data_IF_605282243341
#
_entry.id   IF_605282243341
#
_cell.length_a   1.000
_cell.length_b   1.000
_cell.length_c   1.000
_cell.angle_alpha   90.00
_cell.angle_beta   90.00
_cell.angle_gamma   90.00
#
_symmetry.space_group_name_H-M   'P 1'
#
loop_
_entity.id
_entity.type
_entity.pdbx_description
1 polymer ?
#
# COMPACT_ATOMS: atom_id res chain seq x y z
N UNK A 1 -25.54 79.42 -16.95
CA UNK A 1 -25.05 79.15 -17.55
C UNK A 1 -23.83 78.25 -17.98
N UNK A 2 -24.44 76.70 -18.66
CA UNK A 2 -24.54 76.11 -19.82
C UNK A 2 -22.47 76.59 -20.12
N UNK A 3 -22.09 75.28 -19.90
CA UNK A 3 -21.72 74.92 -21.76
C UNK A 3 -21.03 73.21 -21.59
N UNK A 4 -21.55 72.64 -22.44
CA UNK A 4 -21.42 71.26 -22.72
C UNK A 4 -20.07 71.39 -23.72
N UNK A 5 -19.13 70.58 -23.46
CA UNK A 5 -18.32 70.56 -24.95
C UNK A 5 -17.90 68.92 -24.80
N UNK A 6 -18.53 68.61 -26.02
CA UNK A 6 -18.26 67.53 -26.35
C UNK A 6 -16.71 67.24 -27.14
N UNK A 7 -15.89 66.44 -27.27
CA UNK A 7 -14.86 66.31 -28.22
C UNK A 7 -15.31 64.58 -29.04
N UNK A 8 -15.42 64.45 -30.20
CA UNK A 8 -15.05 63.23 -30.63
C UNK A 8 -14.07 62.85 -31.48
N UNK A 9 -13.93 61.88 -32.03
CA UNK A 9 -13.08 60.68 -32.48
C UNK A 9 -11.56 61.02 -32.32
N UNK A 10 -11.21 59.71 -32.35
CA UNK A 10 -11.06 58.54 -33.22
C UNK A 10 -10.63 57.29 -33.05
N UNK A 11 -11.02 56.56 -33.89
CA UNK A 11 -10.57 55.43 -34.46
C UNK A 11 -9.18 54.99 -34.28
N UNK A 12 -8.20 54.17 -33.77
CA UNK A 12 -7.00 53.81 -34.43
C UNK A 12 -7.36 51.99 -33.64
N UNK A 13 -7.13 50.83 -35.11
CA UNK A 13 -6.41 49.37 -34.78
C UNK A 13 -5.05 50.02 -34.43
N UNK A 14 -4.94 48.88 -33.54
CA UNK A 14 -3.35 48.24 -33.99
C UNK A 14 -3.26 47.03 -33.29
N UNK A 15 -2.52 46.24 -33.88
CA UNK A 15 -2.74 44.51 -33.65
C UNK A 15 -1.56 44.24 -32.28
N UNK A 16 -1.99 43.19 -32.40
CA UNK A 16 -1.02 42.11 -31.80
C UNK A 16 0.70 42.08 -31.47
N UNK A 17 0.57 41.89 -29.63
CA UNK A 17 1.65 41.55 -29.62
C UNK A 17 1.56 40.16 -28.67
N UNK A 18 2.07 38.90 -29.16
CA UNK A 18 2.33 38.10 -28.47
C UNK A 18 4.07 38.35 -27.52
N UNK A 19 3.82 37.75 -26.04
CA UNK A 19 4.75 37.90 -25.27
C UNK A 19 3.67 37.52 -24.26
N UNK A 20 4.27 35.95 -23.68
CA UNK A 20 5.28 35.69 -23.72
C UNK A 20 6.02 36.04 -22.09
N UNK A 21 5.83 35.12 -21.28
CA UNK A 21 6.98 34.98 -19.79
C UNK A 21 5.71 34.53 -18.64
N UNK A 22 6.58 33.26 -18.24
CA UNK A 22 6.17 33.21 -16.63
C UNK A 22 4.91 32.80 -16.20
N UNK A 23 4.64 31.08 -15.65
CA UNK A 23 5.14 31.00 -14.26
C UNK A 23 5.70 29.32 -14.53
N UNK A 24 7.15 29.48 -14.05
CA UNK A 24 8.13 28.57 -13.39
C UNK A 24 7.53 28.36 -12.26
N UNK A 25 6.61 27.05 -11.83
CA UNK A 25 6.22 26.98 -10.37
C UNK A 25 5.84 25.18 -10.32
N UNK A 26 6.18 24.54 -9.66
CA UNK A 26 6.11 23.47 -8.93
C UNK A 26 7.12 22.17 -9.49
N UNK A 27 8.47 22.17 -9.19
CA UNK A 27 8.63 21.04 -9.04
C UNK A 27 8.09 20.21 -8.34
N UNK A 28 8.00 18.84 -8.08
CA UNK A 28 8.13 17.76 -6.85
C UNK A 28 7.11 16.68 -7.04
N UNK A 29 7.14 15.96 -8.14
CA UNK A 29 6.82 14.34 -7.28
C UNK A 29 7.29 13.42 -7.67
N UNK A 30 9.32 13.66 -6.45
CA UNK A 30 9.43 12.20 -6.21
C UNK A 30 8.79 12.52 -4.61
N UNK A 31 7.41 11.52 -4.97
CA UNK A 31 6.57 11.68 -3.85
C UNK A 31 7.29 10.24 -3.30
N UNK A 32 8.41 10.04 -2.60
CA UNK A 32 8.89 8.67 -1.50
C UNK A 32 7.43 7.95 -0.70
N UNK A 33 6.14 7.94 -1.42
CA UNK A 33 5.23 7.71 -1.27
C UNK A 33 5.50 6.10 -1.33
N UNK A 34 5.21 4.75 -0.44
CA UNK A 34 5.24 3.69 -0.32
C UNK A 34 4.33 3.46 -1.49
N UNK A 35 4.27 3.00 -1.99
CA UNK A 35 3.57 2.24 -3.37
C UNK A 35 3.29 0.91 -3.31
N UNK A 36 1.82 0.74 -3.58
CA UNK A 36 1.54 -1.29 -2.98
C UNK A 36 2.13 -1.64 -4.31
N UNK A 37 2.46 -2.88 -3.34
CA UNK A 37 3.27 -3.54 -4.19
C UNK A 37 2.94 -4.60 -4.90
N UNK A 38 2.43 -4.16 -6.21
CA UNK A 38 1.37 -4.52 -7.52
C UNK A 38 2.61 -6.12 -8.06
N UNK A 39 2.43 -6.95 -7.84
CA UNK A 39 3.20 -7.97 -8.94
C UNK A 39 3.00 -9.17 -7.92
N UNK A 40 3.94 -10.29 -8.54
CA UNK A 40 4.38 -11.33 -8.04
C UNK A 40 5.30 -11.18 -7.12
N UNK A 41 5.41 -11.64 -5.99
CA UNK A 41 6.71 -11.30 -4.96
C UNK A 41 7.13 -12.85 -3.94
N UNK A 42 8.30 -13.10 -4.31
CA UNK A 42 8.83 -14.61 -3.79
C UNK A 42 9.69 -14.68 -2.41
N UNK A 43 9.24 -15.34 -1.72
CA UNK A 43 9.78 -14.96 -0.03
C UNK A 43 11.29 -16.28 -0.09
N UNK A 44 11.64 -16.64 -1.55
CA UNK A 44 13.17 -17.55 -1.18
C UNK A 44 12.67 -19.14 -0.78
N UNK A 45 11.23 -19.44 -0.28
CA UNK A 45 10.94 -20.34 0.42
C UNK A 45 10.34 -21.08 -0.60
N UNK A 46 9.69 -20.86 -1.95
CA UNK A 46 8.57 -21.33 -3.04
C UNK A 46 7.30 -20.57 -2.74
N UNK A 47 7.20 -20.00 -1.69
CA UNK A 47 5.84 -19.13 -1.55
C UNK A 47 5.84 -17.47 -1.94
N UNK A 48 4.85 -17.74 -2.74
CA UNK A 48 4.52 -16.03 -3.95
C UNK A 48 3.26 -15.61 -3.33
N UNK A 49 3.53 -14.32 -3.08
CA UNK A 49 2.06 -13.67 -3.15
C UNK A 49 2.12 -12.36 -3.86
N UNK A 50 0.98 -12.54 -4.76
CA UNK A 50 0.61 -12.09 -6.21
C UNK A 50 -0.34 -11.05 -5.39
N UNK A 51 -0.20 -9.70 -5.70
CA UNK A 51 -1.00 -8.86 -5.66
C UNK A 51 -1.22 -7.75 -6.89
N UNK A 52 -2.98 -7.64 -6.46
CA UNK A 52 -3.15 -6.65 -7.41
C UNK A 52 -3.72 -5.33 -6.87
N UNK A 53 -3.81 -4.29 -7.62
CA UNK A 53 -5.01 -3.21 -6.59
C UNK A 53 -6.45 -3.69 -6.20
N UNK A 54 -6.89 -4.10 -6.57
CA UNK A 54 -8.43 -5.08 -5.80
C UNK A 54 -8.41 -6.51 -5.07
N UNK A 55 -6.76 -7.28 -5.36
CA UNK A 55 -6.81 -8.77 -4.86
C UNK A 55 -5.25 -8.83 -3.99
N UNK A 56 -5.39 -9.69 -3.31
CA UNK A 56 -4.34 -10.66 -3.01
C UNK A 56 -4.33 -12.05 -3.62
N UNK A 57 -3.17 -12.79 -3.32
CA UNK A 57 -3.34 -14.35 -3.27
C UNK A 57 -2.06 -14.51 -2.79
N UNK A 58 -2.05 -16.07 -2.03
CA UNK A 58 -0.70 -16.61 -1.67
C UNK A 58 -0.78 -17.86 -2.06
N UNK A 59 0.45 -18.56 -2.35
CA UNK A 59 0.36 -19.56 -3.04
C UNK A 59 2.06 -20.63 -2.13
N UNK A 60 1.98 -21.74 -1.58
CA UNK A 60 2.91 -21.95 -1.11
C UNK A 60 2.78 -23.62 -1.14
N UNK A 61 4.04 -24.30 -1.12
CA UNK A 61 4.08 -25.92 -0.83
C UNK A 61 4.64 -26.56 0.12
N UNK A 62 4.47 -27.12 0.98
CA UNK A 62 4.84 -28.03 2.18
C UNK A 62 4.57 -29.22 1.78
N UNK A 63 5.98 -30.37 1.63
CA UNK A 63 5.72 -31.87 1.77
C UNK A 63 4.93 -32.47 0.27
N UNK A 64 5.05 -31.35 -0.94
CA UNK A 64 4.09 -31.96 -2.10
C UNK A 64 2.92 -31.22 -1.80
N UNK A 65 1.93 -31.03 -0.78
CA UNK A 65 0.70 -30.02 -0.77
C UNK A 65 0.64 -28.92 -0.66
N UNK A 66 0.01 -28.24 -1.48
CA UNK A 66 -0.07 -27.27 -2.04
C UNK A 66 -1.31 -26.10 -1.00
N UNK A 67 -0.98 -25.04 -0.87
CA UNK A 67 -1.44 -24.12 0.41
C UNK A 67 -1.67 -22.40 -0.20
N UNK A 68 -2.98 -22.30 0.28
CA UNK A 68 -2.72 -20.61 -0.06
C UNK A 68 -3.93 -20.08 0.22
N UNK A 69 -4.31 -19.04 -0.20
CA UNK A 69 -5.65 -17.93 0.14
C UNK A 69 -5.23 -17.08 -1.06
N UNK A 70 -6.98 -16.56 -1.15
CA UNK A 70 -7.13 -15.40 -1.96
C UNK A 70 -8.15 -14.63 -1.22
N UNK A 71 -7.51 -13.45 -1.31
CA UNK A 71 -8.55 -12.09 -0.75
C UNK A 71 -8.75 -11.01 -1.20
N UNK A 72 -9.87 -10.35 -1.36
CA UNK A 72 -10.36 -8.53 -1.97
C UNK A 72 -9.11 -7.60 -0.75
N UNK A 73 -8.51 -7.10 -1.17
CA UNK A 73 -8.42 -5.78 -0.96
C UNK A 73 -9.69 -5.25 -0.69
N UNK A 74 -9.62 -4.97 0.36
CA UNK A 74 -11.03 -3.61 0.90
C UNK A 74 -10.52 -1.79 1.44
N UNK A 75 -9.30 -2.21 2.03
CA UNK A 75 -8.73 -0.99 2.18
C UNK A 75 -7.37 -0.55 1.92
N UNK A 76 -6.45 0.17 1.61
CA UNK A 76 -5.18 0.85 1.64
C UNK A 76 -4.64 2.03 2.04
N UNK A 77 -3.73 2.17 2.98
CA UNK A 77 -3.12 2.72 3.11
C UNK A 77 -1.57 3.17 3.13
N UNK A 78 -0.97 3.55 2.35
CA UNK A 78 0.32 3.42 1.18
C UNK A 78 0.70 5.07 2.10
N UNK A 79 1.16 5.02 3.07
CA UNK A 79 1.81 6.08 3.66
C UNK A 79 2.47 5.90 5.31
N UNK A 80 1.77 4.65 5.90
CA UNK A 80 1.76 4.30 7.24
C UNK A 80 1.35 2.65 7.58
N UNK A 81 2.24 2.03 8.35
CA UNK A 81 1.19 0.74 9.30
C UNK A 81 0.23 1.24 9.89
N UNK A 82 -0.97 0.11 9.87
CA UNK A 82 -2.01 0.12 10.61
C UNK A 82 -2.20 0.19 12.28
N UNK A 83 -3.48 1.09 12.88
CA UNK A 83 -3.22 0.83 14.16
C UNK A 83 -1.72 2.06 14.65
N UNK A 84 -1.67 2.89 13.85
CA UNK A 84 -0.26 3.71 14.83
C UNK A 84 0.78 3.06 14.70
N UNK A 85 0.92 1.80 14.18
CA UNK A 85 2.43 1.30 14.20
C UNK A 85 3.23 2.13 13.95
N UNK A 86 4.77 1.90 14.09
CA UNK A 86 5.70 2.45 13.54
C UNK A 86 6.94 1.66 12.61
N UNK A 87 6.93 0.54 12.52
CA UNK A 87 7.74 -0.66 12.33
C UNK A 87 7.15 -1.96 11.81
N UNK A 88 7.61 -2.37 10.73
CA UNK A 88 7.89 -4.21 11.07
C UNK A 88 9.19 -4.60 12.08
N UNK A 89 8.44 -6.02 12.34
CA UNK A 89 9.44 -6.45 12.71
C UNK A 89 9.71 -7.58 12.51
N UNK A 90 10.90 -7.44 12.19
CA UNK A 90 12.40 -8.53 11.81
C UNK A 90 13.45 -7.94 11.34
N UNK A 91 14.78 -8.73 11.94
CA UNK A 91 16.19 -8.04 11.30
C UNK A 91 16.90 -6.51 11.84
N UNK A 92 15.85 -5.56 12.48
CA UNK A 92 16.53 -4.29 13.21
C UNK A 92 16.87 -3.52 11.44
N UNK A 93 16.16 -3.15 10.56
CA UNK A 93 16.50 -2.44 9.44
C UNK A 93 14.96 -1.20 10.03
N UNK A 94 15.54 0.22 9.57
CA UNK A 94 14.50 1.09 9.58
C UNK A 94 13.77 0.48 8.29
N UNK A 95 12.32 0.32 8.39
CA UNK A 95 10.97 0.79 7.69
C UNK A 95 11.27 1.82 6.80
N UNK A 96 11.53 2.10 5.54
CA UNK A 96 11.19 3.47 4.57
C UNK A 96 10.25 2.98 4.03
N UNK A 97 9.26 4.21 3.52
CA UNK A 97 7.80 3.99 2.90
C UNK A 97 7.44 2.91 3.58
N UNK A 98 6.48 2.85 4.62
CA UNK A 98 5.79 1.86 4.95
C UNK A 98 4.06 2.10 4.67
N UNK A 99 3.83 1.01 4.07
CA UNK A 99 2.33 1.24 3.81
C UNK A 99 1.06 -0.46 4.58
N UNK A 100 0.26 -0.23 4.76
CA UNK A 100 -0.94 -1.56 5.11
C UNK A 100 -1.68 -1.55 3.80
N UNK A 101 -2.32 -2.62 4.13
CA UNK A 101 -3.95 -2.62 3.63
C UNK A 101 -4.51 -3.91 4.49
N UNK A 102 -6.19 -3.70 4.30
CA UNK A 102 -7.02 -4.63 4.56
C UNK A 102 -7.64 -5.71 3.57
N UNK A 103 -7.96 -7.12 3.90
CA UNK A 103 -8.46 -7.79 2.93
C UNK A 103 -9.75 -8.82 3.08
N UNK A 104 -10.39 -9.30 2.88
CA UNK A 104 -11.09 -9.90 3.03
C UNK A 104 -11.04 -11.20 2.55
N UNK A 105 -10.82 -12.24 3.16
CA UNK A 105 -10.49 -13.74 2.63
C UNK A 105 -11.73 -14.15 1.73
N UNK A 106 -11.64 -14.51 0.39
CA UNK A 106 -12.99 -15.24 -0.30
C UNK A 106 -12.11 -16.67 -0.75
N UNK A 107 -11.15 -17.27 -0.77
CA UNK A 107 -10.88 -18.75 -0.11
C UNK A 107 -9.72 -18.85 0.49
N UNK A 108 -9.75 -19.97 1.08
CA UNK A 108 -8.56 -20.47 2.13
C UNK A 108 -8.66 -21.57 1.73
N UNK A 109 -7.14 -22.58 1.45
CA UNK A 109 -7.04 -24.16 1.39
C UNK A 109 -6.90 -24.99 2.48
N UNK A 110 -6.93 -24.00 3.75
CA UNK A 110 -6.82 -24.20 5.20
C UNK A 110 -7.10 -23.45 6.32
N UNK A 111 -7.94 -23.93 6.90
CA UNK A 111 -8.54 -22.59 8.00
C UNK A 111 -6.95 -22.08 9.08
N UNK A 112 -5.56 -22.74 8.88
CA UNK A 112 -4.91 -22.20 9.26
C UNK A 112 -4.16 -21.24 8.35
N UNK A 113 -4.69 -20.97 7.54
CA UNK A 113 -4.14 -19.42 6.72
C UNK A 113 -5.76 -18.83 6.66
N UNK A 114 -6.51 -18.59 7.56
CA UNK A 114 -7.21 -17.64 7.46
C UNK A 114 -8.74 -18.60 7.21
N UNK A 115 -10.28 -17.63 7.57
CA UNK A 115 -11.33 -17.96 7.33
C UNK A 115 -11.93 -17.40 6.23
N UNK A 116 -12.95 -17.85 5.42
CA UNK A 116 -13.99 -16.97 3.89
C UNK A 116 -14.28 -16.35 4.33
N UNK A 117 -14.40 -14.84 4.37
CA UNK A 117 -15.82 -13.73 5.09
C UNK A 117 -14.98 -13.18 6.04
N UNK A 118 -13.90 -13.61 6.70
CA UNK A 118 -13.11 -12.75 7.64
C UNK A 118 -11.79 -11.83 6.82
N UNK A 119 -11.52 -11.23 7.83
CA UNK A 119 -10.94 -10.19 7.31
C UNK A 119 -9.11 -10.51 7.87
N UNK A 120 -8.60 -9.90 7.53
CA UNK A 120 -6.74 -9.61 7.85
C UNK A 120 -6.25 -8.62 7.07
N UNK A 121 -4.93 -7.96 8.02
CA UNK A 121 -4.21 -6.77 7.53
C UNK A 121 -2.62 -7.38 6.48
N UNK A 122 -2.08 -6.87 5.71
CA UNK A 122 -0.89 -6.95 5.51
C UNK A 122 -0.20 -5.82 5.67
N UNK A 123 1.61 -5.74 5.72
CA UNK A 123 2.16 -4.53 5.83
C UNK A 123 2.92 -4.60 4.72
N UNK A 124 3.61 -3.87 4.56
CA UNK A 124 4.93 -3.84 3.47
C UNK A 124 5.76 -2.78 3.93
N UNK A 125 7.23 -2.49 3.89
CA UNK A 125 7.66 -1.30 3.45
C UNK A 125 9.00 -1.87 2.49
N UNK A 126 9.58 -0.63 1.86
CA UNK A 126 10.80 -0.68 1.10
C UNK A 126 11.96 -1.56 1.43
N UNK A 127 12.61 -2.83 0.29
CA UNK A 127 13.81 -3.27 0.62
C UNK A 127 14.88 -2.70 0.17
N UNK A 128 16.08 -3.27 0.05
CA UNK A 128 17.46 -2.63 0.04
C UNK A 128 17.59 -2.45 -1.26
N UNK A 129 16.32 -2.65 -2.50
CA UNK A 129 16.63 -2.39 -3.87
C UNK A 129 15.39 -2.16 -4.18
N UNK A 130 14.90 -1.39 -5.35
CA UNK A 130 13.65 -1.89 -5.85
C UNK A 130 12.74 -2.88 -6.33
N UNK A 131 13.38 -3.71 -6.19
CA UNK A 131 12.71 -5.30 -6.62
C UNK A 131 12.45 -5.87 -5.39
N UNK A 132 12.54 -5.36 -4.25
CA UNK A 132 12.60 -6.01 -2.58
C UNK A 132 11.39 -5.38 -1.85
N UNK A 133 10.56 -6.06 -1.28
CA UNK A 133 9.67 -5.37 0.06
C UNK A 133 10.04 -6.53 1.19
N UNK A 134 10.01 -5.38 2.16
CA UNK A 134 9.57 -6.40 3.38
C UNK A 134 8.13 -7.00 3.66
N UNK A 135 7.64 -7.62 3.85
CA UNK A 135 6.61 -7.99 3.75
C UNK A 135 6.19 -8.78 5.05
N UNK A 136 4.77 -8.81 5.47
CA UNK A 136 4.13 -9.26 6.58
C UNK A 136 2.30 -9.39 6.82
N UNK A 137 2.07 -10.72 6.96
CA UNK A 137 0.66 -10.64 7.37
C UNK A 137 0.76 -10.62 8.69
N UNK A 138 -0.42 -10.09 9.43
CA UNK A 138 -1.07 -10.93 10.57
C UNK A 138 -1.72 -11.89 10.54
N UNK A 139 -0.36 -12.41 11.88
CA UNK A 139 -0.46 -13.77 12.60
C UNK A 139 -0.02 -13.82 13.76
N UNK A 140 -0.16 -14.62 14.36
CA UNK A 140 0.37 -15.14 16.06
C UNK A 140 1.38 -16.12 15.54
N UNK A 141 2.76 -16.27 16.12
CA UNK A 141 3.38 -17.23 15.74
C UNK A 141 3.14 -17.72 17.35
N UNK A 142 3.36 -19.27 17.28
CA UNK A 142 3.22 -20.52 17.80
C UNK A 142 4.38 -20.97 18.38
N UNK A 143 4.15 -21.99 18.87
CA UNK A 143 5.68 -22.70 18.57
C UNK A 143 6.61 -23.61 17.44
N UNK A 144 5.27 -23.83 16.64
CA UNK A 144 5.64 -24.49 15.21
C UNK A 144 5.32 -23.81 13.93
N UNK A 145 4.51 -22.80 14.15
CA UNK A 145 4.14 -21.81 12.92
C UNK A 145 3.20 -20.83 13.14
N UNK A 146 3.30 -19.67 12.52
CA UNK A 146 2.36 -18.71 12.36
C UNK A 146 1.28 -18.85 11.67
N UNK A 147 -0.16 -18.56 12.68
CA UNK A 147 -1.47 -18.76 12.59
C UNK A 147 -1.94 -17.83 12.14
N UNK A 148 -2.73 -17.78 11.06
CA UNK A 148 -3.34 -15.99 10.60
C UNK A 148 -4.31 -15.93 11.22
N UNK A 149 -4.24 -14.48 11.77
CA UNK A 149 -5.53 -14.11 12.89
C UNK A 149 -6.25 -13.49 11.81
N UNK A 150 -7.76 -13.67 12.23
CA UNK A 150 -8.81 -13.47 11.60
C UNK A 150 -9.96 -12.48 12.41
N UNK A 151 -10.53 -11.14 11.63
CA UNK A 151 -11.07 -10.59 12.30
C UNK A 151 -12.50 -10.36 11.56
N UNK A 152 -13.49 -9.87 12.34
CA UNK A 152 -15.03 -9.87 12.02
C UNK A 152 -14.88 -8.65 11.17
N UNK A 153 -14.61 -7.69 11.57
CA UNK A 153 -14.57 -6.29 10.28
C UNK A 153 -13.19 -5.99 9.84
N UNK A 154 -13.06 -5.09 9.13
CA UNK A 154 -12.04 -4.68 8.17
C UNK A 154 -11.60 -3.42 9.41
N UNK A 155 -12.51 -2.78 9.97
CA UNK A 155 -12.17 -1.85 11.21
C UNK A 155 -10.95 -2.51 12.21
N UNK A 156 -12.10 -3.42 12.30
CA UNK A 156 -11.09 -4.80 13.64
C UNK A 156 -9.30 -5.22 13.12
N UNK A 157 -9.63 -5.34 11.92
CA UNK A 157 -8.53 -5.70 11.21
C UNK A 157 -7.52 -4.48 11.37
N UNK A 158 -7.51 -3.52 10.92
CA UNK A 158 -6.60 -1.96 10.78
C UNK A 158 -6.52 -1.87 12.06
N UNK A 159 -7.15 -2.01 13.26
CA UNK A 159 -6.76 -1.06 14.13
C UNK A 159 -6.40 -2.04 15.49
N UNK A 160 -6.64 -3.69 15.35
CA UNK A 160 -6.55 -4.40 16.73
C UNK A 160 -5.31 -5.69 15.88
N UNK A 161 -4.67 -5.10 14.50
CA UNK A 161 -3.59 -6.35 14.52
C UNK A 161 -2.58 -5.31 14.69
N UNK A 162 -1.98 -5.01 15.79
CA UNK A 162 -0.48 -4.38 16.20
C UNK A 162 0.69 -4.88 16.77
N UNK A 163 1.73 -4.46 16.74
CA UNK A 163 2.93 -4.92 17.02
C UNK A 163 2.28 -5.95 18.47
N UNK A 164 2.02 -4.16 19.78
CA UNK A 164 1.97 -4.49 20.85
C UNK A 164 1.06 -5.86 21.06
N UNK A 165 -0.26 -6.50 20.46
CA UNK A 165 -0.82 -7.53 20.27
C UNK A 165 -0.38 -8.84 19.58
N UNK A 166 1.21 -8.45 19.57
CA UNK A 166 2.07 -9.75 18.56
C UNK A 166 1.74 -10.68 17.56
N UNK A 167 1.13 -9.76 16.63
CA UNK A 167 0.81 -9.60 15.28
C UNK A 167 1.06 -10.09 14.26
N UNK A 168 2.43 -8.93 14.05
CA UNK A 168 3.33 -8.82 13.24
C UNK A 168 5.37 -9.69 13.72
N UNK A 169 5.32 -10.75 14.41
CA UNK A 169 6.79 -11.07 15.02
C UNK A 169 7.33 -11.82 14.12
N UNK A 170 7.10 -11.82 12.80
CA UNK A 170 7.94 -12.14 11.88
C UNK A 170 8.09 -11.71 10.16
N UNK A 171 8.61 -11.14 9.50
CA UNK A 171 8.29 -10.49 8.32
C UNK A 171 9.60 -10.95 7.62
N UNK A 172 9.01 -10.58 5.80
CA UNK A 172 10.04 -11.52 4.88
C UNK A 172 10.58 -10.45 3.90
N UNK A 173 11.77 -10.65 3.63
CA UNK A 173 12.08 -9.62 2.73
C UNK A 173 11.66 -10.66 1.17
N UNK A 174 11.01 -10.30 0.52
CA UNK A 174 9.99 -10.86 -0.40
C UNK A 174 10.94 -9.78 -1.94
N UNK A 175 10.95 -11.02 -3.04
CA UNK A 175 11.46 -10.49 -4.00
C UNK A 175 11.46 -10.46 -5.19
N UNK A 176 10.88 -9.42 -6.22
CA UNK A 176 9.85 -9.47 -7.36
C UNK A 176 10.48 -10.53 -7.75
N UNK A 177 9.55 -11.03 -8.53
CA UNK A 177 9.55 -12.61 -10.28
C UNK A 177 9.67 -11.31 -11.38
#
# INVERSE_FOLDING_TARGET
MHSVSYKVRRFLFTALVIGGALAMLGGCSSSDDPTLPIGSWDDGFGNVYTITGTTISYTGEFEGTAYGYTGAIVYIDDSRFNGGDTSITDGGDTAVNPGHFAFQYTSVSDPSWGEVGKYNVFRWADGASENEKVMVQGGKYNEDFSVMVVFDSNAAARNGATNDAGFFAFASTVTRQ
#
